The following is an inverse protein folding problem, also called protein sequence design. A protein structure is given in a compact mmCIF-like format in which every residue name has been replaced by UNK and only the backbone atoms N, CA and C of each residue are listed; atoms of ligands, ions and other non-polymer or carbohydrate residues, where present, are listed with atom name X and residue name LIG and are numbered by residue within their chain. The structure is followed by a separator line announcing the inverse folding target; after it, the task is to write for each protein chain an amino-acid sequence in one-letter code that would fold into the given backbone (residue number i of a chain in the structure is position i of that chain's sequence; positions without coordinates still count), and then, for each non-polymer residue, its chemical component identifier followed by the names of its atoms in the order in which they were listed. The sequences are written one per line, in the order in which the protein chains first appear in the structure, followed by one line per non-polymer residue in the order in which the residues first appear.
data_IF_246333235337
#
_entry.id   IF_246333235337
#
_cell.length_a   1.000
_cell.length_b   1.000
_cell.length_c   1.000
_cell.angle_alpha   90.00
_cell.angle_beta   90.00
_cell.angle_gamma   90.00
#
_symmetry.space_group_name_H-M   'P 1'
#
loop_
_entity.id
_entity.type
_entity.pdbx_description
1 polymer ?
#
# COMPACT_ATOMS: atom_id res chain seq x y z
N UNK A 1 -12.55 -7.61 -2.69
CA UNK A 1 -12.34 -6.22 -2.57
C UNK A 1 -11.07 -6.04 -2.87
N UNK A 2 -10.66 -5.17 -3.84
CA UNK A 2 -8.88 -4.78 -4.15
C UNK A 2 -8.50 -3.53 -3.38
N UNK A 3 -8.13 -3.59 -2.57
CA UNK A 3 -8.05 -2.28 -1.44
C UNK A 3 -6.86 -1.37 -2.62
N UNK A 4 -7.60 -0.30 -3.23
CA UNK A 4 -6.15 0.55 -4.36
C UNK A 4 -5.27 0.87 -2.82
N UNK A 5 -4.08 1.35 -3.10
CA UNK A 5 -3.02 2.10 -2.32
C UNK A 5 -3.31 3.91 -2.96
N UNK A 6 -3.67 4.76 -2.02
CA UNK A 6 -3.74 6.13 -1.89
C UNK A 6 -2.48 6.67 -1.38
N UNK A 7 -2.24 7.83 -1.51
CA UNK A 7 -1.47 8.43 -1.58
C UNK A 7 -2.23 10.58 -1.30
N UNK A 8 -2.12 10.70 0.35
CA UNK A 8 -2.88 11.85 0.47
C UNK A 8 -1.95 13.14 1.08
N UNK A 9 -1.66 14.12 0.91
CA UNK A 9 -1.42 14.90 1.64
C UNK A 9 -2.37 15.49 2.90
N UNK A 10 -1.73 15.49 4.01
CA UNK A 10 -2.53 15.72 5.44
C UNK A 10 -1.92 16.62 6.11
N UNK A 11 -2.49 17.20 7.09
CA UNK A 11 -1.50 18.07 8.13
C UNK A 11 -1.55 16.95 9.73
N UNK A 12 -0.51 16.56 9.78
CA UNK A 12 -0.55 16.23 11.35
C UNK A 12 0.42 16.88 12.18
N UNK A 13 -0.56 17.22 13.37
CA UNK A 13 -0.05 18.05 14.76
C UNK A 13 0.35 19.67 14.20
N UNK A 14 -0.30 20.05 13.12
CA UNK A 14 0.33 21.20 11.99
C UNK A 14 1.05 21.12 11.62
N UNK A 15 1.80 20.01 11.01
CA UNK A 15 2.84 19.77 10.00
C UNK A 15 2.60 19.23 8.78
N UNK A 16 2.69 19.99 7.42
CA UNK A 16 2.38 18.95 6.41
C UNK A 16 3.11 17.81 6.16
N UNK A 17 2.12 16.61 5.84
CA UNK A 17 2.46 14.78 5.97
C UNK A 17 1.91 14.28 5.06
N UNK A 18 2.42 13.50 4.42
CA UNK A 18 1.80 12.26 3.32
C UNK A 18 1.48 11.30 4.25
N UNK A 19 0.20 10.79 3.89
CA UNK A 19 -0.38 9.52 4.16
C UNK A 19 -0.45 8.65 3.00
N UNK A 20 0.39 7.67 3.17
CA UNK A 20 0.16 6.51 2.16
C UNK A 20 -0.96 5.42 2.83
N UNK A 21 -2.01 5.20 2.62
CA UNK A 21 -3.12 4.17 2.54
C UNK A 21 -3.41 3.24 1.54
N UNK A 22 -3.69 1.41 2.56
CA UNK A 22 -4.04 0.42 1.99
C UNK A 22 -5.63 0.03 2.50
N UNK A 23 -6.91 0.36 1.84
CA UNK A 23 -7.95 0.05 3.08
C UNK A 23 -8.03 0.66 3.65
N UNK A 24 -8.39 -0.06 5.43
CA UNK A 24 -8.44 0.66 6.43
C UNK A 24 -7.06 0.81 7.08
N UNK A 25 -5.71 0.14 6.38
CA UNK A 25 -4.23 0.79 7.21
C UNK A 25 -3.83 2.16 6.47
N UNK A 26 -2.63 2.60 7.01
CA UNK A 26 -2.37 3.85 6.79
C UNK A 26 -1.21 4.11 7.59
N UNK A 27 -0.17 4.51 6.59
CA UNK A 27 1.03 4.78 6.74
C UNK A 27 1.31 6.62 6.64
N UNK A 28 1.89 7.34 7.94
CA UNK A 28 2.65 8.44 7.29
C UNK A 28 3.97 8.92 7.02
N UNK A 29 4.15 10.32 6.48
CA UNK A 29 5.71 9.92 5.96
C UNK A 29 5.73 11.76 5.96
N UNK A 30 6.71 11.94 5.98
CA UNK A 30 7.02 13.48 6.30
C UNK A 30 7.60 14.16 5.00
N UNK A 31 8.17 13.40 4.29
CA UNK A 31 8.27 13.50 3.01
C UNK A 31 7.31 13.03 1.67
N UNK A 32 6.96 13.56 0.83
CA UNK A 32 6.55 13.28 -0.60
C UNK A 32 7.34 11.85 -0.89
N UNK A 33 8.79 12.44 -1.14
CA UNK A 33 9.36 11.24 -1.84
C UNK A 33 9.71 9.58 -1.16
N UNK A 34 9.72 10.08 -0.30
CA UNK A 34 9.30 8.43 0.80
C UNK A 34 7.99 8.02 0.81
N UNK A 35 6.83 8.39 0.87
CA UNK A 35 5.64 8.29 0.75
C UNK A 35 5.57 7.82 -0.89
N UNK A 36 5.93 8.57 -1.79
CA UNK A 36 5.94 7.84 -3.37
C UNK A 36 7.17 6.48 -3.39
N UNK A 37 7.77 6.45 -2.91
CA UNK A 37 8.79 5.29 -3.38
C UNK A 37 8.11 4.39 -2.30
N UNK A 38 7.35 4.17 -0.94
CA UNK A 38 7.23 3.40 -0.41
C UNK A 38 5.63 2.58 -1.11
N UNK A 39 4.61 3.76 -1.59
CA UNK A 39 4.05 3.65 -2.55
C UNK A 39 3.73 2.61 -3.77
N UNK A 40 5.19 2.70 -4.09
CA UNK A 40 5.50 2.25 -5.50
C UNK A 40 6.14 0.56 -5.28
N UNK A 41 6.59 0.42 -3.92
CA UNK A 41 6.93 -1.10 -3.36
C UNK A 41 5.57 -1.90 -3.21
N UNK A 42 4.98 -0.92 -2.36
CA UNK A 42 3.63 -1.76 -1.61
C UNK A 42 2.88 -2.29 -3.11
N UNK A 43 2.62 -1.67 -4.14
CA UNK A 43 2.46 -2.26 -5.31
C UNK A 43 2.68 -3.66 -5.82
N UNK A 44 3.76 -3.34 -6.19
CA UNK A 44 4.62 -4.23 -6.64
C UNK A 44 4.48 -5.64 -5.69
N UNK A 45 4.71 -5.52 -4.31
CA UNK A 45 4.21 -6.16 -3.22
C UNK A 45 2.95 -7.09 -3.36
N UNK A 46 1.96 -6.46 -3.53
CA UNK A 46 0.80 -6.81 -3.84
C UNK A 46 0.53 -7.83 -4.80
N UNK A 47 0.81 -6.73 -6.42
CA UNK A 47 1.04 -8.10 -7.30
C UNK A 47 1.93 -9.08 -7.21
N UNK A 48 2.86 -9.37 -6.42
CA UNK A 48 3.42 -10.77 -6.17
C UNK A 48 2.17 -11.45 -4.50
N UNK A 49 1.35 -10.84 -4.18
CA UNK A 49 0.99 -11.43 -3.41
C UNK A 49 -0.24 -12.32 -4.21
N UNK A 50 -1.00 -11.36 -5.25
CA UNK A 50 -1.59 -11.72 -5.52
C UNK A 50 -1.56 -13.30 -6.65
N UNK A 51 -0.83 -12.84 -7.38
CA UNK A 51 -0.23 -14.07 -7.98
C UNK A 51 0.27 -15.37 -7.23
N UNK A 52 0.72 -15.07 -6.22
CA UNK A 52 0.71 -16.39 -5.30
C UNK A 52 -0.68 -16.86 -4.18
N UNK A 53 -1.78 -16.03 -4.44
CA UNK A 53 -2.74 -16.67 -3.45
C UNK A 53 -3.76 -17.05 -5.47
N UNK A 54 -3.50 -17.02 -6.06
CA UNK A 54 -3.66 -17.96 -7.54
C UNK A 54 -3.34 -19.19 -7.78
N UNK A 55 -2.28 -19.02 -6.85
CA UNK A 55 -0.96 -20.34 -7.10
C UNK A 55 -1.70 -21.13 -5.63
N UNK A 56 -2.44 -21.74 -4.99
CA UNK A 56 -2.86 -22.60 -4.07
C UNK A 56 -2.97 -23.68 -5.08
N UNK A 57 -2.27 -24.48 -5.40
CA UNK A 57 -2.55 -25.83 -6.29
C UNK A 57 -3.76 -26.62 -5.20
N UNK A 58 -4.91 -27.36 -6.09
CA UNK A 58 -6.16 -27.60 -5.93
C UNK A 58 -5.14 -29.07 -6.45
N UNK A 59 -4.65 -29.72 -4.99
CA UNK A 59 -4.16 -30.66 -4.48
C UNK A 59 -5.87 -31.78 -4.79
N UNK A 60 -6.15 -32.09 -5.46
CA UNK A 60 -7.22 -32.80 -5.46
C UNK A 60 -6.85 -34.52 -5.70
N UNK A 61 -6.79 -35.49 -4.32
CA UNK A 61 -7.21 -36.63 -4.29
C UNK A 61 -7.28 -37.38 -5.45
#
# INVERSE_FOLDING_TARGET
MQDEVKIEAIEFQGRPCWLVRLGRRGLRFSQEPLARAFAAQLHVRRQWWQQRGEDEPHERT
#
